data_IF_751243406809
#
_entry.id   IF_751243406809
#
_cell.length_a   1.000
_cell.length_b   1.000
_cell.length_c   1.000
_cell.angle_alpha   90.00
_cell.angle_beta   90.00
_cell.angle_gamma   90.00
#
_symmetry.space_group_name_H-M   'P 1'
#
loop_
_entity.id
_entity.type
_entity.pdbx_description
1 polymer ?
#
# COMPACT_ATOMS: atom_id res chain seq x y z
N UNK A 1 -12.09 1.73 30.23
CA UNK A 1 -12.77 2.03 28.67
C UNK A 1 -13.71 2.96 28.22
N UNK A 2 -13.01 4.17 27.75
CA UNK A 2 -13.67 5.70 27.55
C UNK A 2 -14.31 5.17 26.45
N UNK A 3 -15.82 4.96 26.47
CA UNK A 3 -16.51 5.29 26.15
C UNK A 3 -17.15 6.69 25.20
N UNK A 4 -16.66 6.54 23.72
CA UNK A 4 -16.85 7.51 23.11
C UNK A 4 -18.34 8.19 22.95
N UNK A 5 -18.46 9.25 22.73
CA UNK A 5 -20.38 9.74 23.65
C UNK A 5 -20.60 10.63 21.90
N UNK A 6 -19.62 11.32 21.16
CA UNK A 6 -20.25 12.46 20.32
C UNK A 6 -19.29 11.67 18.92
N UNK A 7 -20.39 11.89 17.84
CA UNK A 7 -19.25 12.52 16.69
C UNK A 7 -18.10 13.31 16.37
N UNK A 8 -18.01 13.85 17.27
CA UNK A 8 -17.17 15.14 17.33
C UNK A 8 -15.70 14.13 18.35
N UNK A 9 -15.95 13.46 19.07
CA UNK A 9 -15.14 13.21 19.76
C UNK A 9 -14.77 11.63 18.98
N UNK A 10 -15.11 10.57 17.49
CA UNK A 10 -15.19 9.75 17.39
C UNK A 10 -13.90 10.79 16.14
N UNK A 11 -14.48 11.88 15.53
CA UNK A 11 -13.82 12.71 14.31
C UNK A 11 -12.62 12.95 14.89
N UNK A 12 -12.37 13.75 16.37
CA UNK A 12 -10.92 13.69 17.03
C UNK A 12 -10.26 12.68 17.61
N UNK A 13 -10.49 11.70 17.52
CA UNK A 13 -9.85 10.36 17.63
C UNK A 13 -9.23 10.22 16.46
N UNK A 14 -9.89 10.04 15.27
CA UNK A 14 -9.56 9.72 13.71
C UNK A 14 -8.62 10.38 13.26
N UNK A 15 -8.69 12.29 13.40
CA UNK A 15 -7.78 13.25 13.43
C UNK A 15 -6.62 12.49 14.19
N UNK A 16 -6.08 12.29 15.52
CA UNK A 16 -5.24 12.23 16.06
C UNK A 16 -5.01 10.65 16.13
N UNK A 17 -5.45 9.51 15.39
CA UNK A 17 -5.31 8.05 15.07
C UNK A 17 -3.87 8.59 13.60
N UNK A 18 -4.48 9.35 12.97
CA UNK A 18 -4.07 10.02 11.51
C UNK A 18 -3.01 10.58 11.21
N UNK A 19 -2.78 11.84 12.39
CA UNK A 19 -1.68 12.64 12.52
C UNK A 19 -0.59 11.64 13.63
N UNK A 20 -0.79 10.79 14.16
CA UNK A 20 0.17 9.92 15.05
C UNK A 20 0.40 8.83 13.96
N UNK A 21 -0.13 8.28 12.97
CA UNK A 21 0.43 7.89 11.58
C UNK A 21 0.92 8.56 10.58
N UNK A 22 1.17 9.83 10.62
CA UNK A 22 1.78 10.29 9.45
C UNK A 22 2.90 11.01 10.31
N UNK A 23 2.91 11.02 11.74
CA UNK A 23 4.42 11.14 12.79
C UNK A 23 4.92 9.61 12.68
N UNK A 24 4.78 8.35 11.96
CA UNK A 24 5.56 7.16 12.26
C UNK A 24 5.74 7.02 11.08
N UNK A 25 4.98 7.66 9.76
CA UNK A 25 6.03 7.82 8.79
C UNK A 25 6.82 9.29 8.42
N UNK A 26 6.88 10.10 9.72
CA UNK A 26 8.00 11.10 9.57
C UNK A 26 9.60 10.39 8.75
N UNK A 27 9.83 10.64 7.57
CA UNK A 27 11.03 9.90 6.88
C UNK A 27 10.44 9.55 6.33
N UNK A 28 9.45 8.71 5.36
CA UNK A 28 9.34 8.11 4.05
C UNK A 28 8.34 9.10 3.51
N UNK A 29 8.63 8.73 1.82
CA UNK A 29 7.75 9.60 0.99
C UNK A 29 6.59 9.06 0.96
N UNK A 30 6.54 7.67 0.87
CA UNK A 30 5.09 6.74 0.88
C UNK A 30 4.77 5.11 1.40
N UNK A 31 4.10 4.86 1.38
CA UNK A 31 4.08 3.28 1.63
C UNK A 31 3.77 1.97 0.82
N UNK A 32 4.10 1.06 0.33
CA UNK A 32 3.71 -0.08 -0.48
C UNK A 32 2.83 -0.97 0.85
N UNK A 33 1.77 -0.93 1.00
CA UNK A 33 0.94 -2.30 1.34
C UNK A 33 0.81 -3.49 0.66
N UNK A 34 0.94 -4.58 0.82
CA UNK A 34 0.39 -5.95 0.37
C UNK A 34 -0.19 -6.57 1.56
N UNK A 35 -1.76 -7.17 0.03
CA UNK A 35 -2.80 -7.32 1.04
C UNK A 35 -2.19 -9.07 1.07
N UNK A 36 -2.36 -9.90 2.31
CA UNK A 36 -1.67 -10.93 2.88
C UNK A 36 -3.07 -11.65 3.54
N UNK A 37 -4.04 -11.31 3.17
CA UNK A 37 -5.46 -12.50 3.32
C UNK A 37 -5.34 -13.64 2.72
N UNK A 38 -5.84 -14.83 2.97
CA UNK A 38 -5.49 -15.90 2.99
C UNK A 38 -5.71 -16.59 1.18
N UNK A 39 -6.60 -15.81 0.57
CA UNK A 39 -6.76 -15.79 -0.79
C UNK A 39 -5.76 -14.79 -1.56
N UNK A 40 -5.35 -14.00 -0.96
CA UNK A 40 -3.71 -13.10 -1.26
C UNK A 40 -2.69 -14.44 -1.16
N UNK A 41 -2.92 -15.10 -0.46
CA UNK A 41 -1.54 -16.31 -0.15
C UNK A 41 -1.07 -16.90 -0.82
N UNK A 42 -2.55 -16.89 -1.20
CA UNK A 42 -2.68 -18.81 -2.33
C UNK A 42 -2.72 -17.91 -3.10
N UNK A 43 -2.59 -16.98 -3.67
CA UNK A 43 -2.77 -16.27 -5.25
C UNK A 43 -1.02 -15.84 -5.65
N UNK A 44 0.06 -15.98 -4.78
CA UNK A 44 1.24 -15.44 -4.36
C UNK A 44 1.46 -14.11 -3.62
N UNK A 45 0.93 -13.75 -3.21
CA UNK A 45 1.28 -12.69 -2.28
C UNK A 45 2.66 -12.20 -1.18
N UNK A 46 3.06 -13.88 -1.19
CA UNK A 46 4.25 -13.95 -1.02
C UNK A 46 5.16 -13.43 -1.77
N UNK A 47 5.50 -13.98 -2.66
CA UNK A 47 6.29 -13.61 -3.78
C UNK A 47 6.50 -12.30 -4.24
N UNK A 48 5.09 -11.48 -4.10
CA UNK A 48 4.85 -10.34 -4.88
C UNK A 48 5.75 -9.41 -3.44
N UNK A 49 5.56 -9.61 -2.11
CA UNK A 49 5.91 -9.18 -1.56
C UNK A 49 7.34 -9.25 -1.22
N UNK A 50 7.77 -10.17 -1.66
CA UNK A 50 9.56 -10.55 -1.30
C UNK A 50 10.25 -9.60 -2.65
N UNK A 51 9.40 -9.25 -3.86
CA UNK A 51 9.48 -8.67 -5.05
C UNK A 51 9.65 -7.16 -5.04
N UNK A 52 8.65 -6.74 -4.43
CA UNK A 52 8.48 -5.34 -3.88
C UNK A 52 10.01 -5.25 -3.20
N UNK A 53 10.22 -5.89 -2.07
CA UNK A 53 11.65 -5.83 -1.27
C UNK A 53 12.55 -5.57 -1.73
N UNK A 54 12.97 -6.11 -2.69
CA UNK A 54 13.61 -6.87 -3.48
C UNK A 54 14.01 -5.86 -4.26
N UNK A 55 13.27 -5.19 -5.14
CA UNK A 55 13.12 -3.73 -5.94
C UNK A 55 13.31 -2.79 -5.51
N UNK A 56 12.66 -2.64 -4.38
CA UNK A 56 13.23 -1.35 -3.55
C UNK A 56 14.61 -1.31 -2.77
N UNK A 57 15.01 -2.70 -2.58
CA UNK A 57 16.92 -2.78 -2.23
C UNK A 57 17.49 -2.50 -3.61
N UNK A 58 17.62 -3.13 -4.69
CA UNK A 58 18.16 -3.26 -5.97
C UNK A 58 17.99 -1.53 -6.99
N UNK A 59 16.79 -0.39 -6.34
CA UNK A 59 17.01 0.73 -6.80
C UNK A 59 17.80 1.68 -5.60
N UNK A 60 18.12 1.22 -4.45
CA UNK A 60 18.65 1.64 -3.18
C UNK A 60 17.44 2.78 -2.89
N UNK A 61 16.33 2.40 -2.82
CA UNK A 61 15.22 3.12 -2.21
C UNK A 61 14.65 2.89 -0.92
N UNK A 62 15.08 3.70 -0.09
CA UNK A 62 15.41 3.98 1.30
C UNK A 62 13.90 4.40 2.15
N UNK A 63 12.98 5.67 1.21
CA UNK A 63 12.12 5.84 1.55
C UNK A 63 10.75 5.59 1.86
N UNK A 64 10.69 4.33 1.10
CA UNK A 64 9.00 3.79 0.97
C UNK A 64 9.10 2.76 2.23
N UNK A 65 8.25 2.94 3.23
CA UNK A 65 7.86 2.08 3.96
C UNK A 65 7.00 0.44 3.26
N UNK A 66 7.31 -0.35 3.36
CA UNK A 66 6.72 -1.67 2.80
C UNK A 66 5.83 -2.81 4.13
N UNK A 67 4.74 -2.38 4.19
CA UNK A 67 3.65 -3.03 5.12
C UNK A 67 2.78 -4.05 4.65
N UNK A 68 2.46 -5.47 5.56
CA UNK A 68 1.65 -6.31 5.20
C UNK A 68 0.11 -5.91 5.79
N UNK A 69 -0.60 -6.20 4.90
CA UNK A 69 -1.91 -6.32 5.25
C UNK A 69 -2.88 -7.48 5.40
N UNK A 70 -4.44 -7.60 5.98
CA UNK A 70 -5.03 -8.41 5.76
C UNK A 70 -5.80 -8.57 4.55
N UNK A 71 -6.97 -9.13 4.24
CA UNK A 71 -7.62 -8.83 2.93
C UNK A 71 -7.85 -7.73 2.83
N UNK A 72 -7.87 -7.10 1.26
CA UNK A 72 -8.64 -5.65 0.90
C UNK A 72 -10.37 -6.08 0.06
N UNK A 73 -10.56 -6.86 0.03
CA UNK A 73 -11.85 -7.13 -0.54
C UNK A 73 -12.08 -7.56 -1.42
N UNK A 74 -10.69 -7.85 -2.32
CA UNK A 74 -10.24 -7.24 -3.92
C UNK A 74 -9.92 -8.75 -4.56
N UNK A 75 -10.04 -10.11 -3.60
CA UNK A 75 -10.46 -11.59 -4.14
C UNK A 75 -9.86 -11.92 -5.83
N UNK A 76 -10.95 -11.23 -6.24
CA UNK A 76 -10.57 -11.75 -7.98
C UNK A 76 -9.59 -11.11 -8.46
N UNK A 77 -9.04 -10.24 -7.65
CA UNK A 77 -8.03 -9.58 -8.81
C UNK A 77 -6.74 -9.63 -8.08
N UNK A 78 -6.24 -10.64 -6.82
CA UNK A 78 -5.44 -10.58 -5.76
C UNK A 78 -4.12 -11.36 -6.81
N UNK A 79 -2.81 -11.22 -6.44
CA UNK A 79 -2.92 -10.51 -5.03
C UNK A 79 -2.88 -9.06 -5.37
N UNK A 80 -3.13 -8.57 -4.71
CA UNK A 80 -2.93 -6.79 -4.53
C UNK A 80 -1.96 -6.12 -3.91
N UNK A 81 -1.78 -5.14 -3.84
CA UNK A 81 -0.81 -4.13 -3.51
C UNK A 81 -1.43 -2.64 -4.17
N UNK A 82 -1.26 -1.93 -2.82
CA UNK A 82 -1.51 -0.56 -2.41
C UNK A 82 -0.45 0.38 -2.68
N UNK A 83 -0.24 1.19 -3.05
CA UNK A 83 0.77 2.23 -3.18
C UNK A 83 0.63 3.28 -2.93
N UNK A 84 0.77 4.65 -1.71
CA UNK A 84 0.70 5.62 -1.10
C UNK A 84 1.83 6.28 -0.91
N UNK A 85 1.86 7.61 -2.12
CA UNK A 85 3.24 8.72 -1.93
C UNK A 85 2.31 9.74 -1.33
N UNK A 86 3.03 10.60 -0.79
CA UNK A 86 3.22 11.76 -0.39
C UNK A 86 2.98 12.65 -1.91
N UNK A 87 1.66 13.58 -1.08
CA UNK A 87 1.03 14.19 -2.72
C UNK A 87 0.58 13.48 -3.61
N UNK A 88 0.36 12.28 -3.52
CA UNK A 88 -0.55 11.33 -4.46
C UNK A 88 -1.67 10.82 -4.48
N UNK A 89 -2.64 10.44 -4.42
CA UNK A 89 -3.88 9.95 -4.71
C UNK A 89 -3.19 7.87 -4.82
N UNK A 90 -3.60 7.75 -3.31
CA UNK A 90 -3.44 5.97 -3.75
C UNK A 90 -4.11 5.47 -4.52
N UNK A 91 -2.85 4.50 -5.44
CA UNK A 91 -3.79 3.35 -6.17
C UNK A 91 -3.11 2.21 -5.75
N UNK A 92 -4.70 1.15 -6.09
CA UNK A 92 -4.31 0.10 -5.50
C UNK A 92 -4.17 -0.78 -7.37
N UNK A 93 -3.16 -1.75 -7.19
CA UNK A 93 -2.53 -2.68 -8.39
C UNK A 93 -3.49 -3.81 -7.84
N UNK A 94 -3.60 -5.01 -9.33
CA UNK A 94 -4.20 -5.74 -8.66
C UNK A 94 -3.72 -7.36 -9.53
N UNK A 95 -3.53 -8.52 -9.50
CA UNK A 95 -2.65 -9.36 -10.75
C UNK A 95 -1.61 -9.17 -10.58
N UNK A 96 -1.16 -9.13 -9.41
CA UNK A 96 0.28 -7.91 -9.17
C UNK A 96 1.31 -9.75 -9.12
N UNK A 97 2.03 -9.39 -10.02
CA UNK A 97 3.34 -11.07 -10.33
C UNK A 97 4.49 -10.50 -9.31
N UNK A 98 5.57 -10.91 -9.38
CA UNK A 98 6.88 -11.02 -9.26
C UNK A 98 7.72 -9.80 -10.04
N UNK A 99 6.80 -10.20 -11.45
CA UNK A 99 7.69 -9.13 -12.33
C UNK A 99 7.15 -7.58 -12.63
N UNK A 100 5.74 -7.80 -12.11
CA UNK A 100 5.57 -6.74 -12.44
C UNK A 100 4.91 -6.11 -11.03
N UNK A 101 5.46 -6.34 -10.22
CA UNK A 101 5.94 -5.57 -9.11
C UNK A 101 7.22 -5.37 -8.90
N UNK A 102 8.16 -5.38 -9.90
CA UNK A 102 9.57 -4.42 -9.96
C UNK A 102 9.27 -3.54 -11.20
N UNK A 103 8.37 -4.06 -11.76
CA UNK A 103 7.53 -3.01 -12.73
C UNK A 103 7.10 -1.45 -12.38
N UNK A 104 6.23 -1.76 -11.14
CA UNK A 104 5.54 -0.85 -10.51
C UNK A 104 6.21 -0.37 -9.67
N UNK A 105 7.40 -0.64 -9.21
CA UNK A 105 8.51 -0.26 -7.93
C UNK A 105 9.22 0.45 -9.20
N UNK A 106 9.46 0.23 -10.29
CA UNK A 106 10.33 1.51 -11.30
C UNK A 106 9.67 2.18 -11.77
N UNK A 107 7.82 1.97 -12.61
CA UNK A 107 7.81 2.84 -13.37
C UNK A 107 6.80 4.07 -12.13
N UNK A 108 6.22 3.26 -11.22
CA UNK A 108 5.06 4.29 -10.30
C UNK A 108 5.93 5.10 -9.00
N UNK A 109 6.99 3.85 -8.20
CA UNK A 109 7.73 4.46 -7.25
C UNK A 109 8.56 5.85 -8.08
N UNK A 110 9.94 5.23 -8.95
CA UNK A 110 10.92 6.27 -9.43
C UNK A 110 10.29 7.41 -10.54
N UNK A 111 9.39 6.77 -11.06
CA UNK A 111 9.11 7.72 -12.34
C UNK A 111 7.90 8.48 -12.29
N UNK A 112 6.93 8.25 -11.25
CA UNK A 112 5.66 8.88 -11.11
C UNK A 112 4.93 8.24 -11.92
N UNK A 113 5.09 7.13 -12.51
CA UNK A 113 3.57 6.61 -14.21
C UNK A 113 2.90 5.59 -13.34
N UNK A 114 1.57 6.12 -13.12
CA UNK A 114 1.02 5.03 -13.27
C UNK A 114 0.97 3.61 -13.74
N UNK A 115 0.62 2.43 -13.09
CA UNK A 115 0.99 0.90 -14.04
C UNK A 115 -0.61 1.07 -14.58
N UNK A 116 -1.23 1.46 -16.01
CA UNK A 116 -2.01 1.10 -16.13
C UNK A 116 -3.02 -0.08 -16.50
N UNK A 117 -2.33 -1.15 -16.61
CA UNK A 117 -2.93 -2.31 -17.33
C UNK A 117 -3.37 -2.93 -15.99
N UNK A 118 -2.09 -2.55 -14.67
CA UNK A 118 -2.72 -3.23 -13.29
C UNK A 118 -3.50 -2.94 -12.45
N UNK A 119 -3.98 -1.31 -13.08
CA UNK A 119 -4.68 -0.76 -12.19
C UNK A 119 -6.40 -1.19 -11.91
N UNK A 120 -5.97 -1.34 -10.64
CA UNK A 120 -7.79 -1.91 -10.03
C UNK A 120 -8.90 -0.84 -9.29
N UNK A 121 -7.61 0.19 -9.12
CA UNK A 121 -8.36 1.42 -8.27
C UNK A 121 -7.43 3.15 -7.67
N UNK A 122 -7.87 3.98 -8.39
CA UNK A 122 -7.20 5.28 -7.63
C UNK A 122 -8.18 6.00 -6.45
N UNK A 123 -7.68 6.46 -5.41
CA UNK A 123 -8.50 7.51 -5.06
C UNK A 123 -8.38 6.67 -3.33
N UNK A 124 -8.88 7.38 -2.10
CA UNK A 124 -8.97 6.97 -1.15
C UNK A 124 -10.14 5.50 -1.30
N UNK A 125 -9.89 4.97 -0.15
CA UNK A 125 -10.77 3.92 0.28
C UNK A 125 -12.20 4.25 1.18
#
# INVERSE_FOLDING_TARGET
MSKVKSIEDLMKIKEKALKELQLRDTGKRGKITVAMGTCGIAAGAKETLRAVVEALTENNINDIAVVQSGCMGLCEVEPTIEVRLEGQEPVVYGHVTPENAKRIVKLHILENQIVSDLLVRKGEM
#
